data_IF_610850955196
#
_entry.id   IF_610850955196
#
_cell.length_a   1.000
_cell.length_b   1.000
_cell.length_c   1.000
_cell.angle_alpha   90.00
_cell.angle_beta   90.00
_cell.angle_gamma   90.00
#
_symmetry.space_group_name_H-M   'P 1'
#
loop_
_entity.id
_entity.type
_entity.pdbx_description
1 polymer ?
#
# COMPACT_ATOMS: atom_id res chain seq x y z
N UNK A 1 40.45 41.04 19.03
CA UNK A 1 39.53 39.70 19.84
C UNK A 1 37.91 40.56 19.76
N UNK A 2 37.18 40.37 18.62
CA UNK A 2 35.90 40.63 18.67
C UNK A 2 35.08 40.16 19.29
N UNK A 3 34.51 40.47 19.88
CA UNK A 3 33.20 39.96 20.42
C UNK A 3 31.41 39.77 20.04
N UNK A 4 31.55 38.39 19.38
CA UNK A 4 30.23 37.67 18.97
C UNK A 4 29.12 38.05 19.85
N UNK A 5 28.59 38.41 20.16
CA UNK A 5 27.22 38.85 20.58
C UNK A 5 26.17 38.16 19.64
N UNK A 6 25.37 37.34 20.58
CA UNK A 6 24.41 36.27 20.22
C UNK A 6 23.51 37.16 18.81
N UNK A 7 23.63 36.76 17.70
CA UNK A 7 22.19 37.09 16.77
C UNK A 7 20.96 36.88 17.22
N UNK A 8 20.22 37.57 17.58
CA UNK A 8 18.56 37.74 18.24
C UNK A 8 17.85 37.39 16.81
N UNK A 9 17.03 35.78 17.18
CA UNK A 9 16.59 35.13 16.57
C UNK A 9 15.55 35.83 15.96
N UNK A 10 14.85 36.67 16.04
CA UNK A 10 13.75 37.48 15.22
C UNK A 10 12.99 37.03 14.43
N UNK A 11 13.85 36.86 13.45
CA UNK A 11 13.66 37.12 11.85
C UNK A 11 13.61 35.75 11.09
N UNK A 12 13.01 34.30 12.08
CA UNK A 12 12.50 33.33 11.25
C UNK A 12 10.99 32.94 11.10
N UNK A 13 10.44 34.07 11.45
CA UNK A 13 8.70 33.52 10.68
C UNK A 13 8.01 33.72 9.47
N UNK A 14 8.53 34.08 8.25
CA UNK A 14 8.46 34.14 7.52
C UNK A 14 8.04 33.47 6.25
N UNK A 15 8.48 32.07 6.08
CA UNK A 15 8.62 31.69 4.57
C UNK A 15 8.14 30.13 4.90
N UNK A 16 7.03 29.90 5.82
CA UNK A 16 6.17 28.12 5.71
C UNK A 16 5.36 27.77 4.76
N UNK A 17 4.93 28.97 3.37
CA UNK A 17 3.78 28.80 2.35
C UNK A 17 3.96 28.31 1.42
N UNK A 18 5.55 27.93 1.04
CA UNK A 18 5.28 27.37 -0.42
C UNK A 18 5.75 25.90 -0.61
N UNK A 19 5.34 24.99 0.56
CA UNK A 19 5.96 23.36 0.57
C UNK A 19 4.97 22.40 0.05
N UNK A 20 3.48 23.59 0.20
CA UNK A 20 2.48 22.54 -0.02
C UNK A 20 1.58 21.91 -1.49
N UNK A 21 2.47 22.87 -2.36
CA UNK A 21 2.22 22.46 -3.82
C UNK A 21 2.96 21.25 -4.68
N UNK A 22 3.74 20.40 -4.23
CA UNK A 22 4.34 19.19 -4.91
C UNK A 22 3.70 17.97 -4.55
N UNK A 23 3.05 17.80 -3.70
CA UNK A 23 2.32 16.52 -3.58
C UNK A 23 0.84 15.77 -3.83
N UNK A 24 0.45 17.02 -4.39
CA UNK A 24 -1.38 17.18 -4.68
C UNK A 24 -1.70 16.26 -6.35
N UNK A 25 -0.48 15.93 -6.91
CA UNK A 25 -0.67 15.32 -8.56
C UNK A 25 -0.38 14.22 -8.54
N UNK A 26 -1.52 13.32 -7.79
CA UNK A 26 -2.34 12.28 -7.78
C UNK A 26 -3.57 11.80 -7.99
N UNK A 27 -4.27 13.05 -8.89
CA UNK A 27 -5.54 12.82 -9.31
C UNK A 27 -5.93 11.18 -8.82
N UNK A 28 -6.80 10.48 -7.84
CA UNK A 28 -8.13 9.70 -8.36
C UNK A 28 -8.61 10.64 -8.39
N UNK A 29 -9.35 9.77 -10.04
CA UNK A 29 -10.67 10.55 -10.71
C UNK A 29 -12.06 10.32 -9.55
N UNK A 30 -12.80 11.44 -9.64
CA UNK A 30 -13.62 12.08 -8.89
C UNK A 30 -14.92 10.68 -9.35
N UNK A 31 -15.25 9.70 -8.55
CA UNK A 31 -16.60 9.02 -8.51
C UNK A 31 -17.66 9.97 -9.16
N UNK A 32 -18.95 9.66 -10.48
CA UNK A 32 -19.63 10.28 -10.37
C UNK A 32 -20.98 10.06 -9.44
N UNK A 33 -21.65 11.55 -9.06
CA UNK A 33 -22.65 11.82 -8.47
C UNK A 33 -23.93 10.82 -8.55
N UNK A 34 -24.47 9.77 -7.60
CA UNK A 34 -25.45 9.28 -7.65
C UNK A 34 -26.56 10.20 -7.53
N UNK A 35 -27.50 9.83 -8.41
CA UNK A 35 -29.17 10.71 -8.01
C UNK A 35 -29.72 10.60 -6.87
N UNK A 36 -29.91 11.73 -6.03
CA UNK A 36 -31.16 12.33 -5.13
C UNK A 36 -32.06 11.59 -5.23
N UNK A 37 -32.34 10.88 -4.22
CA UNK A 37 -33.59 10.40 -3.71
C UNK A 37 -34.38 11.20 -3.09
N UNK A 38 -35.47 11.99 -3.23
CA UNK A 38 -36.45 12.61 -2.42
C UNK A 38 -37.26 11.64 -1.63
N UNK A 39 -38.26 12.14 -0.80
CA UNK A 39 -38.61 11.45 0.33
C UNK A 39 -40.11 12.00 0.28
N UNK A 40 -41.36 11.17 0.42
CA UNK A 40 -42.74 11.00 0.97
C UNK A 40 -43.61 12.14 0.43
N UNK A 41 -45.05 11.88 0.83
CA UNK A 41 -45.58 10.55 0.99
C UNK A 41 -46.80 9.80 0.46
N UNK A 42 -47.26 9.23 0.85
CA UNK A 42 -48.40 8.11 0.23
C UNK A 42 -49.68 8.46 -0.12
N UNK A 43 -50.16 7.59 -0.85
CA UNK A 43 -51.39 7.18 -1.20
C UNK A 43 -51.86 5.97 -2.11
N UNK A 44 -52.83 4.72 -1.20
CA UNK A 44 -52.88 3.55 -1.67
C UNK A 44 -53.76 3.29 -3.22
N UNK A 45 -52.84 2.25 -4.17
CA UNK A 45 -53.96 1.68 -4.82
C UNK A 45 -53.15 0.47 -5.34
N UNK A 46 -54.37 -0.65 -4.83
CA UNK A 46 -54.19 -2.04 -5.55
C UNK A 46 -53.91 -2.02 -7.23
N UNK A 47 -52.83 -2.47 -7.78
CA UNK A 47 -52.86 -3.09 -9.40
C UNK A 47 -51.56 -3.78 -9.13
N UNK A 48 -51.97 -5.40 -9.53
CA UNK A 48 -51.49 -6.07 -10.24
C UNK A 48 -51.05 -6.09 -11.52
N UNK A 49 -49.71 -6.17 -11.90
CA UNK A 49 -49.33 -6.88 -12.85
C UNK A 49 -47.92 -6.84 -13.18
N UNK A 50 -46.92 -8.36 -13.93
CA UNK A 50 -45.98 -8.47 -14.62
C UNK A 50 -44.84 -8.07 -13.72
N UNK A 51 -44.22 -9.35 -13.25
CA UNK A 51 -42.70 -9.34 -12.86
C UNK A 51 -42.00 -9.57 -14.61
N UNK A 52 -41.19 -8.73 -15.06
CA UNK A 52 -40.25 -8.80 -15.98
C UNK A 52 -39.00 -10.03 -15.38
N UNK A 53 -39.14 -10.80 -16.76
CA UNK A 53 -38.14 -11.61 -17.41
C UNK A 53 -36.77 -11.47 -17.14
N UNK A 54 -35.57 -11.81 -16.65
CA UNK A 54 -34.50 -11.95 -15.90
C UNK A 54 -34.24 -11.98 -18.22
N UNK A 55 -33.69 -11.44 -18.53
CA UNK A 55 -33.12 -11.12 -19.98
C UNK A 55 -32.18 -12.25 -19.77
N UNK A 56 -32.06 -13.45 -20.48
CA UNK A 56 -30.87 -14.02 -21.12
C UNK A 56 -30.04 -13.23 -21.91
N UNK A 57 -28.72 -12.68 -21.06
CA UNK A 57 -28.16 -12.32 -22.54
C UNK A 57 -27.03 -11.50 -21.33
N UNK A 58 -25.40 -12.67 -20.94
CA UNK A 58 -24.51 -12.65 -20.52
C UNK A 58 -24.39 -14.05 -19.12
N UNK A 59 -24.35 -15.10 -20.14
CA UNK A 59 -23.97 -16.39 -20.03
C UNK A 59 -23.62 -17.57 -21.10
N UNK A 60 -22.83 -16.82 -21.72
CA UNK A 60 -21.97 -17.56 -22.85
C UNK A 60 -20.89 -17.57 -23.41
N UNK A 61 -19.83 -18.08 -22.42
CA UNK A 61 -18.31 -17.86 -22.53
C UNK A 61 -17.65 -18.76 -21.55
N UNK A 62 -17.96 -19.99 -21.28
CA UNK A 62 -17.00 -20.40 -20.40
C UNK A 62 -16.98 -21.95 -20.68
N UNK A 63 -17.95 -22.07 -21.65
CA UNK A 63 -17.19 -23.71 -22.59
C UNK A 63 -16.27 -23.86 -24.07
N UNK A 64 -15.41 -22.66 -24.35
CA UNK A 64 -14.45 -22.89 -25.32
C UNK A 64 -13.04 -22.92 -24.86
N UNK A 65 -12.84 -22.64 -23.72
CA UNK A 65 -11.24 -22.52 -23.46
C UNK A 65 -10.96 -23.86 -22.74
N UNK A 66 -10.99 -25.16 -23.42
CA UNK A 66 -10.38 -26.58 -23.59
C UNK A 66 -9.97 -27.29 -24.54
N UNK A 67 -9.59 -26.53 -25.62
CA UNK A 67 -9.09 -27.59 -26.72
C UNK A 67 -7.01 -27.11 -26.81
N UNK A 68 -6.41 -28.58 -26.10
CA UNK A 68 -4.91 -27.89 -26.32
C UNK A 68 -4.61 -27.89 -27.35
N UNK A 69 -4.13 -26.66 -28.36
CA UNK A 69 -3.92 -26.43 -29.68
C UNK A 69 -2.24 -27.84 -29.37
N UNK A 70 -2.64 -28.76 -30.27
CA UNK A 70 -1.37 -29.69 -30.90
C UNK A 70 -1.03 -28.56 -31.85
N UNK A 71 0.45 -28.69 -31.82
CA UNK A 71 1.40 -28.33 -32.77
C UNK A 71 3.08 -28.23 -32.02
N UNK A 72 3.76 -29.39 -32.58
CA UNK A 72 5.46 -29.80 -31.72
C UNK A 72 5.35 -31.48 -32.30
N UNK A 73 5.96 -31.28 -33.21
CA UNK A 73 6.73 -32.88 -33.65
C UNK A 73 7.97 -33.24 -32.73
N UNK A 74 7.44 -34.38 -32.29
CA UNK A 74 9.26 -34.85 -31.10
C UNK A 74 9.26 -36.43 -32.13
N UNK A 75 10.11 -36.78 -32.64
CA UNK A 75 10.55 -37.53 -33.09
C UNK A 75 10.94 -38.67 -31.65
N UNK A 76 10.28 -39.76 -31.20
CA UNK A 76 11.00 -40.55 -30.40
C UNK A 76 11.18 -42.12 -31.08
N UNK A 77 12.06 -42.55 -30.85
CA UNK A 77 12.40 -44.08 -31.31
C UNK A 77 12.67 -44.78 -30.04
N UNK A 78 12.01 -46.06 -30.00
CA UNK A 78 12.18 -47.38 -28.94
C UNK A 78 11.81 -47.28 -27.54
N UNK A 79 11.50 -48.41 -27.48
CA UNK A 79 11.70 -49.35 -26.66
C UNK A 79 10.99 -48.76 -25.24
N UNK A 80 9.76 -49.98 -24.48
CA UNK A 80 9.59 -49.91 -22.97
C UNK A 80 8.25 -49.60 -23.01
N UNK A 81 7.22 -51.58 -23.14
CA UNK A 81 6.08 -51.54 -22.90
C UNK A 81 6.02 -51.87 -21.24
N UNK A 82 5.42 -51.02 -20.73
CA UNK A 82 5.23 -51.47 -19.27
C UNK A 82 3.45 -50.62 -19.42
N UNK A 83 2.73 -51.55 -19.35
CA UNK A 83 1.51 -51.31 -19.35
C UNK A 83 0.88 -50.52 -18.12
N UNK A 84 0.32 -48.92 -18.97
CA UNK A 84 -0.83 -48.81 -18.20
C UNK A 84 -1.93 -49.57 -18.27
N UNK A 85 -3.27 -49.30 -17.73
CA UNK A 85 -4.49 -50.21 -17.90
C UNK A 85 -5.01 -49.11 -18.53
N UNK A 86 -5.33 -50.02 -20.03
CA UNK A 86 -6.10 -49.54 -20.73
C UNK A 86 -7.41 -48.39 -19.93
N UNK A 87 -7.53 -47.11 -20.45
CA UNK A 87 -8.63 -46.18 -19.82
C UNK A 87 -9.61 -46.55 -20.48
N UNK A 88 -10.70 -47.69 -20.24
CA UNK A 88 -11.72 -47.83 -20.94
C UNK A 88 -12.87 -46.59 -21.00
N UNK A 89 -12.38 -46.25 -22.76
CA UNK A 89 -13.44 -45.07 -22.37
C UNK A 89 -14.89 -45.33 -21.74
N UNK A 90 -14.84 -43.77 -20.82
CA UNK A 90 -16.85 -44.40 -20.53
C UNK A 90 -17.77 -44.05 -21.15
N UNK A 91 -17.38 -43.49 -22.79
CA UNK A 91 -17.99 -43.42 -23.62
C UNK A 91 -19.01 -44.83 -24.24
N UNK A 92 -18.25 -46.08 -23.73
CA UNK A 92 -18.38 -47.13 -24.62
C UNK A 92 -19.07 -48.27 -23.61
N UNK A 93 -19.07 -47.50 -21.61
CA UNK A 93 -20.36 -48.24 -20.89
C UNK A 93 -21.23 -47.42 -20.71
N UNK A 94 -21.98 -46.32 -20.62
CA UNK A 94 -22.79 -45.02 -21.06
C UNK A 94 -23.84 -45.99 -21.82
N UNK A 95 -23.18 -46.18 -23.44
CA UNK A 95 -24.42 -46.89 -24.18
C UNK A 95 -25.07 -47.71 -23.70
N UNK A 96 -24.58 -48.86 -23.04
CA UNK A 96 -25.39 -49.74 -22.12
C UNK A 96 -26.28 -49.67 -20.94
N UNK A 97 -26.58 -48.58 -20.25
CA UNK A 97 -27.13 -48.26 -19.48
C UNK A 97 -28.55 -48.01 -19.46
N UNK A 98 -29.30 -48.42 -18.73
CA UNK A 98 -31.09 -48.00 -18.95
C UNK A 98 -30.93 -46.71 -18.87
N UNK A 99 -32.08 -46.22 -19.48
CA UNK A 99 -32.54 -44.28 -19.67
C UNK A 99 -32.79 -43.85 -18.34
N UNK A 100 -33.15 -44.46 -17.28
CA UNK A 100 -33.29 -43.96 -15.93
C UNK A 100 -31.92 -43.79 -15.36
N UNK A 101 -31.04 -45.03 -15.07
CA UNK A 101 -29.91 -45.00 -14.92
C UNK A 101 -28.89 -43.92 -15.64
N UNK A 102 -29.07 -43.96 -16.98
CA UNK A 102 -27.96 -42.99 -17.75
C UNK A 102 -28.22 -41.56 -17.11
N UNK A 103 -29.68 -41.39 -16.79
CA UNK A 103 -29.82 -39.66 -16.73
C UNK A 103 -29.23 -39.41 -15.22
N UNK A 104 -29.80 -40.45 -14.35
CA UNK A 104 -28.77 -40.71 -12.86
C UNK A 104 -27.37 -40.37 -12.89
N UNK A 105 -27.00 -41.12 -13.81
CA UNK A 105 -24.93 -40.76 -13.87
C UNK A 105 -24.95 -39.53 -14.40
N UNK A 106 -25.46 -38.73 -15.53
CA UNK A 106 -25.11 -37.82 -16.12
C UNK A 106 -25.35 -36.20 -15.19
N UNK A 107 -27.02 -36.63 -14.19
CA UNK A 107 -26.55 -35.85 -13.12
C UNK A 107 -25.71 -35.43 -12.13
N UNK A 108 -24.99 -37.01 -12.00
CA UNK A 108 -24.22 -36.98 -10.85
C UNK A 108 -22.82 -36.30 -11.73
N UNK A 109 -22.46 -36.42 -12.38
CA UNK A 109 -21.42 -35.94 -13.00
C UNK A 109 -21.81 -34.75 -13.44
N UNK A 110 -22.69 -34.25 -14.01
CA UNK A 110 -22.90 -32.80 -14.19
C UNK A 110 -22.80 -31.88 -12.30
N UNK A 111 -23.42 -32.44 -11.77
CA UNK A 111 -23.00 -32.02 -9.88
C UNK A 111 -21.46 -32.42 -9.62
N UNK A 112 -20.87 -33.18 -10.04
CA UNK A 112 -19.66 -33.29 -10.26
C UNK A 112 -18.34 -32.40 -10.55
N UNK A 113 -19.08 -32.12 -11.76
CA UNK A 113 -18.27 -30.94 -12.77
C UNK A 113 -18.64 -29.49 -12.45
N UNK A 114 -19.89 -29.12 -11.67
CA UNK A 114 -20.30 -28.05 -11.41
C UNK A 114 -19.06 -27.44 -9.81
N UNK A 115 -19.62 -28.24 -8.94
CA UNK A 115 -18.59 -28.53 -7.84
C UNK A 115 -16.82 -28.03 -8.45
N UNK A 116 -16.64 -29.07 -8.92
CA UNK A 116 -15.35 -28.86 -9.78
C UNK A 116 -14.74 -27.49 -10.17
N UNK A 117 -15.89 -26.65 -10.80
CA UNK A 117 -16.09 -25.30 -11.10
C UNK A 117 -15.93 -24.34 -9.83
N UNK A 118 -16.77 -24.43 -9.47
CA UNK A 118 -17.40 -24.11 -7.90
C UNK A 118 -16.22 -23.81 -6.94
N UNK A 119 -14.97 -24.93 -6.69
CA UNK A 119 -14.19 -24.75 -6.12
C UNK A 119 -13.18 -23.92 -6.43
N UNK A 120 -12.59 -24.16 -8.46
CA UNK A 120 -11.86 -23.15 -8.74
C UNK A 120 -12.24 -21.54 -8.48
N UNK A 121 -13.29 -21.30 -9.00
CA UNK A 121 -13.54 -20.46 -8.44
C UNK A 121 -13.42 -19.38 -7.47
N UNK A 122 -14.09 -20.21 -6.43
CA UNK A 122 -13.66 -19.70 -4.93
C UNK A 122 -12.22 -19.73 -4.64
N UNK A 123 -11.45 -20.56 -5.04
CA UNK A 123 -9.41 -20.40 -4.48
C UNK A 123 -9.31 -19.40 -5.56
N UNK A 124 -9.78 -19.04 -6.91
CA UNK A 124 -9.22 -17.86 -7.64
C UNK A 124 -9.64 -16.74 -6.53
N UNK A 125 -10.43 -16.27 -6.01
CA UNK A 125 -11.68 -15.58 -5.35
C UNK A 125 -10.41 -15.48 -4.45
N UNK A 126 -10.53 -16.38 -2.96
CA UNK A 126 -9.43 -16.21 -2.68
C UNK A 126 -8.12 -15.83 -2.29
N UNK A 127 -7.57 -15.92 -3.85
CA UNK A 127 -6.11 -15.84 -3.80
C UNK A 127 -6.22 -14.32 -4.51
N UNK A 128 -7.65 -13.89 -5.10
CA UNK A 128 -7.01 -12.27 -5.60
C UNK A 128 -7.07 -11.46 -4.03
N UNK A 129 -8.19 -11.77 -2.92
CA UNK A 129 -8.54 -11.23 -2.10
C UNK A 129 -7.17 -11.09 -1.24
N UNK A 130 -6.74 -11.61 -1.17
CA UNK A 130 -5.26 -12.14 -0.32
C UNK A 130 -4.25 -11.01 -0.97
N UNK A 131 -4.42 -10.95 -2.26
CA UNK A 131 -2.90 -10.30 -2.74
C UNK A 131 -3.80 -8.72 -2.90
N UNK A 132 -5.20 -8.41 -2.64
CA UNK A 132 -5.49 -7.04 -2.42
C UNK A 132 -4.72 -6.37 -0.89
N UNK A 133 -5.27 -7.59 -0.56
CA UNK A 133 -5.42 -7.33 0.92
C UNK A 133 -3.85 -6.89 1.23
N UNK A 134 -2.80 -7.50 0.99
CA UNK A 134 -1.78 -7.31 1.21
C UNK A 134 -0.97 -5.90 0.59
N UNK A 135 -1.44 -6.06 -0.73
CA UNK A 135 -1.13 -4.09 -1.76
C UNK A 135 -1.84 -3.50 -0.20
N UNK A 136 -2.82 -3.51 -0.17
CA UNK A 136 -3.52 -2.07 0.52
C UNK A 136 -2.79 -2.00 1.66
N UNK A 137 -2.25 -3.27 2.21
CA UNK A 137 -1.92 -2.81 3.50
C UNK A 137 -0.58 -2.36 3.38
N UNK A 138 0.19 -2.84 2.14
CA UNK A 138 1.58 -2.45 1.90
C UNK A 138 1.62 -0.65 1.59
N UNK A 139 0.63 -0.38 0.68
CA UNK A 139 0.07 1.01 0.33
C UNK A 139 0.06 2.01 1.85
N UNK A 140 -0.88 1.35 2.19
CA UNK A 140 -0.99 2.34 3.60
C UNK A 140 0.48 2.35 4.77
N UNK A 141 1.56 0.76 4.58
CA UNK A 141 2.54 1.23 5.14
C UNK A 141 3.27 2.22 4.40
N UNK A 142 3.42 2.01 3.61
CA UNK A 142 3.85 3.17 2.68
C UNK A 142 3.75 5.04 2.85
N UNK A 143 2.39 4.61 2.86
CA UNK A 143 2.09 6.30 3.16
C UNK A 143 2.24 6.83 5.01
N UNK A 144 2.56 5.71 5.86
CA UNK A 144 2.76 6.18 7.21
C UNK A 144 4.08 6.28 6.91
N UNK A 145 4.93 5.86 6.31
CA UNK A 145 6.60 5.73 6.22
C UNK A 145 6.62 7.42 5.53
N UNK A 146 6.49 7.43 4.36
CA UNK A 146 6.02 8.85 3.50
C UNK A 146 5.84 10.05 4.66
N UNK A 147 4.66 9.63 5.04
CA UNK A 147 4.32 10.65 5.94
C UNK A 147 4.69 11.58 7.26
N UNK A 148 5.25 10.20 8.19
CA UNK A 148 5.72 10.29 9.24
C UNK A 148 6.85 10.06 9.77
N UNK A 149 7.49 9.83 8.85
CA UNK A 149 9.15 9.29 8.70
C UNK A 149 9.97 10.40 7.60
N UNK A 150 9.62 10.17 6.65
CA UNK A 150 10.34 10.86 5.72
C UNK A 150 10.04 12.65 5.46
N UNK A 151 8.67 12.99 5.90
CA UNK A 151 8.28 14.25 6.09
C UNK A 151 8.30 14.99 7.02
N UNK A 152 9.34 16.16 7.38
CA UNK A 152 9.17 16.78 8.49
C UNK A 152 8.21 17.55 9.00
N UNK A 153 7.77 17.08 9.95
CA UNK A 153 6.25 17.92 10.05
C UNK A 153 6.18 18.24 12.06
N UNK A 154 5.47 19.42 12.08
CA UNK A 154 5.20 19.85 13.24
C UNK A 154 4.43 18.58 14.32
N UNK A 155 4.75 18.78 15.16
CA UNK A 155 4.34 17.69 15.93
C UNK A 155 2.80 17.71 16.71
N UNK A 156 2.42 19.28 16.46
CA UNK A 156 1.12 20.00 17.08
C UNK A 156 -0.18 19.92 15.82
N UNK A 157 0.41 20.24 14.93
CA UNK A 157 -0.85 20.39 13.70
C UNK A 157 -0.28 19.74 12.17
N UNK A 158 0.76 18.80 12.52
CA UNK A 158 1.55 18.30 10.89
C UNK A 158 1.67 19.00 10.21
N UNK A 159 1.53 20.70 10.04
CA UNK A 159 1.99 21.38 9.24
C UNK A 159 3.62 20.78 8.60
N UNK A 160 4.15 20.27 7.30
CA UNK A 160 5.34 19.75 6.64
C UNK A 160 6.29 21.18 7.17
N UNK A 161 7.73 20.87 7.22
CA UNK A 161 8.65 22.49 6.73
C UNK A 161 9.81 21.86 6.24
N UNK A 162 10.38 22.56 5.14
CA UNK A 162 11.41 22.32 4.41
C UNK A 162 13.05 22.83 4.82
N UNK A 163 12.62 24.12 5.39
CA UNK A 163 13.66 25.33 5.85
C UNK A 163 14.82 25.01 6.98
N UNK A 164 15.93 24.94 7.05
CA UNK A 164 16.54 25.03 7.66
C UNK A 164 16.95 26.43 7.59
N UNK A 165 16.85 27.01 8.63
CA UNK A 165 17.25 28.89 9.15
C UNK A 165 18.77 29.00 9.81
N UNK A 166 19.02 27.62 10.18
CA UNK A 166 20.40 27.44 10.93
C UNK A 166 20.30 27.33 12.31
N UNK A 167 19.10 27.30 12.68
CA UNK A 167 18.76 26.93 14.12
C UNK A 167 17.73 25.71 14.18
N UNK A 168 17.86 24.66 15.40
CA UNK A 168 17.15 23.09 14.87
C UNK A 168 16.36 23.54 16.15
N UNK A 169 16.17 24.22 17.06
CA UNK A 169 14.80 25.05 18.16
C UNK A 169 13.90 25.60 17.39
N UNK A 170 13.49 24.66 16.47
CA UNK A 170 11.92 25.50 15.36
C UNK A 170 11.17 25.87 16.14
N UNK A 171 10.05 26.75 14.96
CA UNK A 171 8.64 27.07 15.18
C UNK A 171 7.75 26.92 14.71
N UNK A 172 7.01 26.54 14.57
CA UNK A 172 5.86 26.12 13.52
C UNK A 172 5.21 27.46 13.07
N UNK A 173 5.09 27.95 11.43
CA UNK A 173 4.58 28.57 11.34
C UNK A 173 3.28 28.85 11.09
N UNK A 174 2.64 27.40 11.25
CA UNK A 174 1.17 27.63 11.63
C UNK A 174 0.34 27.48 12.50
N UNK A 175 0.97 27.06 13.75
CA UNK A 175 0.15 27.13 15.13
C UNK A 175 1.16 27.58 16.24
N UNK A 176 2.96 28.27 15.74
CA UNK A 176 3.14 28.53 16.59
C UNK A 176 3.84 28.29 17.72
N UNK A 177 3.70 26.50 18.14
CA UNK A 177 4.69 25.67 18.82
C UNK A 177 6.04 26.13 18.55
N UNK A 178 6.78 25.65 19.25
CA UNK A 178 8.30 25.55 19.42
C UNK A 178 8.47 23.87 19.32
N UNK A 179 9.20 23.42 18.94
CA UNK A 179 9.44 21.91 18.60
C UNK A 179 11.37 22.08 18.36
N UNK A 180 11.83 20.87 18.85
CA UNK A 180 13.16 20.19 18.36
C UNK A 180 13.32 19.98 17.04
N UNK A 181 14.01 20.58 15.92
CA UNK A 181 14.29 19.85 15.00
C UNK A 181 14.88 18.46 15.04
N UNK A 182 15.51 17.82 15.50
CA UNK A 182 16.19 16.77 15.88
C UNK A 182 15.36 15.51 16.39
N UNK A 183 14.64 15.89 17.37
CA UNK A 183 13.81 15.00 17.86
C UNK A 183 12.27 14.57 17.66
N UNK A 184 11.84 16.23 17.08
CA UNK A 184 10.16 16.54 16.73
C UNK A 184 9.33 16.55 17.96
N UNK A 185 10.44 16.87 19.41
CA UNK A 185 9.06 16.64 20.40
C UNK A 185 8.59 18.29 20.49
N UNK A 186 7.08 18.20 20.34
CA UNK A 186 6.84 19.40 21.10
C UNK A 186 7.26 19.99 22.49
N UNK A 187 8.08 21.10 22.42
CA UNK A 187 8.32 21.93 23.73
C UNK A 187 7.58 23.10 23.80
N UNK A 188 6.54 23.62 23.25
CA UNK A 188 5.63 24.55 23.70
C UNK A 188 5.83 25.68 23.13
N UNK A 189 6.73 26.83 23.86
CA UNK A 189 7.03 28.43 23.37
C UNK A 189 8.60 28.16 23.12
N UNK A 190 9.37 27.19 23.84
CA UNK A 190 10.52 27.37 23.70
C UNK A 190 11.41 26.22 23.33
N UNK A 191 12.07 25.72 22.12
CA UNK A 191 13.08 24.38 22.15
C UNK A 191 14.22 24.27 22.45
N UNK A 192 14.62 25.46 22.69
CA UNK A 192 15.93 25.82 23.01
C UNK A 192 16.83 25.20 24.11
N UNK A 193 16.24 25.12 25.19
CA UNK A 193 15.84 24.22 26.24
C UNK A 193 16.16 23.20 26.03
N UNK A 194 15.76 22.39 25.16
CA UNK A 194 15.69 20.56 25.03
C UNK A 194 16.90 20.40 24.31
N UNK A 195 17.08 21.00 23.54
CA UNK A 195 18.27 20.91 22.12
C UNK A 195 19.65 20.63 22.99
N UNK A 196 20.19 21.01 24.28
CA UNK A 196 21.39 20.14 24.91
C UNK A 196 21.13 19.02 25.47
N UNK A 197 19.68 18.22 25.90
CA UNK A 197 19.14 17.38 26.49
C UNK A 197 18.77 16.46 25.51
N UNK A 198 18.63 16.84 23.93
CA UNK A 198 17.95 15.87 23.12
C UNK A 198 19.21 14.92 23.33
N UNK A 199 18.01 13.33 23.34
CA UNK A 199 18.55 11.93 23.52
C UNK A 199 19.36 11.72 21.96
N UNK A 200 18.32 11.95 21.05
CA UNK A 200 18.07 11.88 19.52
C UNK A 200 19.46 12.45 18.69
N UNK A 201 20.05 13.58 19.81
CA UNK A 201 20.89 14.90 19.15
C UNK A 201 22.17 13.92 19.41
N UNK A 202 22.13 13.06 20.72
CA UNK A 202 23.13 12.57 20.96
C UNK A 202 23.42 11.59 20.39
N UNK A 203 22.55 10.68 20.19
CA UNK A 203 22.60 8.86 19.84
C UNK A 203 23.41 9.41 18.74
N UNK A 204 22.12 9.90 17.59
CA UNK A 204 22.83 10.22 16.48
C UNK A 204 24.00 10.75 15.95
N UNK A 205 24.69 11.69 17.07
CA UNK A 205 25.65 12.15 16.95
C UNK A 205 26.92 11.47 17.07
N UNK A 206 26.67 10.51 18.06
CA UNK A 206 27.74 9.56 18.61
C UNK A 206 27.69 8.50 17.57
N UNK A 207 26.69 7.91 16.73
CA UNK A 207 27.13 7.17 15.32
C UNK A 207 27.65 8.13 14.54
N UNK A 208 27.54 9.62 14.23
CA UNK A 208 28.16 9.70 12.78
C UNK A 208 29.93 10.50 13.82
N UNK A 209 30.31 10.08 14.86
CA UNK A 209 31.27 10.73 15.44
C UNK A 209 31.41 12.15 15.31
N UNK A 210 30.21 13.05 15.32
CA UNK A 210 29.80 14.50 15.46
C UNK A 210 29.40 15.26 16.14
N UNK A 211 29.52 16.14 16.62
CA UNK A 211 28.34 16.49 17.77
C UNK A 211 27.23 17.70 16.89
N UNK A 212 26.24 17.42 17.37
CA UNK A 212 25.58 18.61 16.64
C UNK A 212 24.88 19.26 17.76
N UNK A 213 24.85 20.61 17.94
CA UNK A 213 24.38 21.52 18.75
C UNK A 213 23.04 22.14 18.28
N UNK A 214 22.84 23.30 19.02
CA UNK A 214 21.63 24.16 18.68
C UNK A 214 21.58 24.41 17.07
N UNK A 215 23.41 24.98 16.69
CA UNK A 215 23.38 25.53 15.47
C UNK A 215 23.83 24.33 15.06
N UNK A 216 23.08 23.59 13.73
CA UNK A 216 24.41 22.75 12.61
C UNK A 216 25.39 23.85 12.25
N UNK A 217 26.69 22.95 12.09
CA UNK A 217 27.58 23.97 11.29
C UNK A 217 27.36 24.13 10.14
N UNK A 218 26.52 23.20 9.25
CA UNK A 218 26.23 23.66 7.99
C UNK A 218 24.99 22.65 7.35
N UNK A 219 24.08 22.91 6.57
CA UNK A 219 22.80 22.64 5.96
C UNK A 219 23.32 20.93 5.49
N UNK A 220 24.30 20.74 4.98
CA UNK A 220 24.79 19.12 5.19
C UNK A 220 24.73 18.75 5.75
N UNK A 221 25.78 19.30 7.49
CA UNK A 221 25.67 18.78 8.33
C UNK A 221 23.69 18.35 8.98
N UNK A 222 23.37 19.47 9.03
CA UNK A 222 21.12 18.97 8.82
C UNK A 222 21.03 18.09 7.93
N UNK A 223 21.32 17.82 6.80
CA UNK A 223 20.72 16.86 6.23
C UNK A 223 21.11 15.72 6.43
N UNK A 224 22.69 15.33 6.71
CA UNK A 224 22.97 14.05 7.29
C UNK A 224 21.97 13.77 8.39
N UNK A 225 22.37 14.52 9.29
CA UNK A 225 21.56 14.08 10.80
C UNK A 225 19.49 13.58 10.52
N UNK A 226 19.16 14.03 9.60
CA UNK A 226 17.74 13.65 9.51
C UNK A 226 17.64 12.56 8.19
N UNK A 227 19.18 12.15 7.56
CA UNK A 227 18.93 10.94 6.81
C UNK A 227 19.38 9.94 7.74
N UNK A 228 20.41 10.38 8.69
CA UNK A 228 20.58 8.94 9.41
C UNK A 228 19.76 8.97 10.60
N UNK A 229 18.43 10.05 11.29
CA UNK A 229 16.91 9.62 12.13
C UNK A 229 16.47 9.00 10.82
N UNK A 230 16.03 9.13 9.76
CA UNK A 230 15.05 8.86 8.97
C UNK A 230 15.32 7.28 8.65
N UNK A 231 16.47 6.76 8.50
CA UNK A 231 17.02 5.40 8.31
C UNK A 231 17.21 4.99 9.17
N UNK A 232 17.38 4.92 10.39
CA UNK A 232 16.74 4.53 12.27
C UNK A 232 15.16 4.11 11.94
N UNK A 233 14.83 5.24 12.06
CA UNK A 233 13.16 5.04 11.88
C UNK A 233 12.62 4.25 11.26
N UNK A 234 13.47 4.82 9.52
CA UNK A 234 12.47 3.56 8.79
C UNK A 234 13.18 1.92 8.60
N UNK A 235 14.20 1.91 9.41
CA UNK A 235 13.88 0.57 9.91
C UNK A 235 13.83 -0.09 11.33
N UNK A 236 12.91 0.77 12.20
CA UNK A 236 12.47 0.12 12.99
C UNK A 236 10.73 0.19 12.68
N UNK A 237 10.40 0.93 11.57
CA UNK A 237 9.39 0.25 10.91
C UNK A 237 9.15 -1.48 10.25
N UNK A 238 10.50 -1.21 9.46
CA UNK A 238 9.93 -2.12 8.33
C UNK A 238 10.77 -4.02 9.21
N UNK A 239 10.86 -4.10 10.57
CA UNK A 239 11.68 -4.39 11.13
C UNK A 239 10.68 -5.16 11.93
N UNK A 240 9.19 -4.58 11.68
CA UNK A 240 7.85 -4.95 12.34
C UNK A 240 7.03 -5.39 11.69
N UNK A 241 7.22 -5.40 10.31
CA UNK A 241 6.65 -6.07 9.16
C UNK A 241 7.27 -7.11 9.03
N UNK A 242 5.81 -8.37 8.27
CA UNK A 242 5.65 -9.43 7.59
C UNK A 242 6.71 -9.66 6.65
N UNK A 243 7.44 -10.95 6.21
CA UNK A 243 8.13 -10.78 5.12
C UNK A 243 7.31 -10.63 3.56
N UNK A 244 6.22 -10.78 3.63
CA UNK A 244 5.22 -10.97 2.81
C UNK A 244 5.33 -9.00 2.38
N UNK A 245 4.72 -8.72 3.72
CA UNK A 245 4.58 -7.00 3.27
C UNK A 245 5.64 -6.37 3.65
N UNK A 246 6.78 -6.59 3.84
CA UNK A 246 8.07 -6.04 3.91
C UNK A 246 8.69 -6.28 2.31
N UNK A 247 8.60 -7.03 1.64
CA UNK A 247 8.49 -7.21 0.43
C UNK A 247 7.65 -6.33 -0.65
N UNK A 248 6.75 -6.34 -0.51
CA UNK A 248 6.05 -5.33 -1.00
C UNK A 248 6.20 -3.62 -0.85
N UNK A 249 6.28 -3.41 0.66
CA UNK A 249 6.45 -2.16 0.72
C UNK A 249 7.93 -1.57 0.45
N UNK A 250 9.11 -2.75 0.48
CA UNK A 250 10.11 -2.39 -0.18
C UNK A 250 10.26 -2.36 -1.62
N UNK A 251 9.54 -2.31 -2.33
CA UNK A 251 9.35 -2.19 -3.59
C UNK A 251 8.66 -1.43 -4.10
N UNK A 252 7.73 -0.54 -3.51
CA UNK A 252 7.06 0.76 -3.25
C UNK A 252 7.67 1.47 -2.97
N UNK A 253 8.34 1.29 -1.90
CA UNK A 253 8.94 2.95 -1.33
C UNK A 253 10.45 3.06 -1.68
N UNK A 254 11.07 2.16 -2.61
CA UNK A 254 12.50 1.93 -2.97
C UNK A 254 12.62 3.50 -3.83
N UNK A 255 11.77 3.23 -4.60
CA UNK A 255 11.88 5.09 -5.93
C UNK A 255 12.02 6.41 -4.65
N UNK A 256 11.50 6.69 -3.47
CA UNK A 256 10.96 7.49 -3.30
C UNK A 256 12.13 7.44 -2.04
N UNK A 257 12.90 6.63 -1.72
CA UNK A 257 14.38 6.28 -0.76
C UNK A 257 15.67 6.74 -1.93
N UNK A 258 15.60 6.61 -3.18
CA UNK A 258 16.42 6.76 -3.62
C UNK A 258 16.63 8.53 -4.29
N UNK A 259 15.58 8.45 -4.54
CA UNK A 259 15.22 10.40 -4.77
C UNK A 259 15.92 11.19 -3.26
N UNK A 260 16.00 10.25 -2.44
CA UNK A 260 16.56 11.35 -0.77
C UNK A 260 17.78 10.82 -1.31
N UNK A 261 18.04 9.67 -1.47
CA UNK A 261 19.70 9.12 -1.32
C UNK A 261 19.94 8.60 -0.07
N UNK A 262 18.57 7.54 -0.01
CA UNK A 262 18.56 7.01 1.58
C UNK A 262 18.76 5.27 0.98
N UNK A 263 19.80 4.58 1.11
CA UNK A 263 20.14 2.92 0.73
C UNK A 263 19.67 2.42 1.85
N UNK A 264 18.70 1.47 1.55
CA UNK A 264 18.55 0.21 2.40
C UNK A 264 18.95 -1.27 2.38
#
# INVERSE_FOLDING_TARGET
>A
MPSLLPRDCTDCTVRCLQATRFFSETAVSPAPPLPATSSAPRASTVKSSHRPAPTQREYTDVRESTLPSRQGGAKSNGGGRSGAPQSHSSQLTTRHLSRETHALWESVQEEASEERVRRKVEDEYKERLRKALVEDGAQRKVREITEDILTLKCPRCRAAFADFDGCAALTCGSCNCAFCGYCLKDCGRDAHDHMPRCRVTRDVGARLNTQFGMFPASFQDWKRFQRERQTEREGEVLQRLSADELSQVRQLLQPLLQERGIQI
#
